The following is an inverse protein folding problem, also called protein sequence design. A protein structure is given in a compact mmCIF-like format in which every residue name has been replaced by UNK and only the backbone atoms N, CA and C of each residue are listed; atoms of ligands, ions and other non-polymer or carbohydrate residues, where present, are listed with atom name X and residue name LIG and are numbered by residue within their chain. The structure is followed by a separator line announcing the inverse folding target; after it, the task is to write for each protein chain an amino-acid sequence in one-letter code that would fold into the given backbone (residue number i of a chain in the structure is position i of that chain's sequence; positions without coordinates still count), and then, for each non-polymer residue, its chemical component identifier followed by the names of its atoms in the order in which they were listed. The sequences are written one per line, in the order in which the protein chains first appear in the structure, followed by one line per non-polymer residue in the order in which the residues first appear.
data_IF_538754992243
#
_entry.id   IF_538754992243
#
_cell.length_a   1.000
_cell.length_b   1.000
_cell.length_c   1.000
_cell.angle_alpha   90.00
_cell.angle_beta   90.00
_cell.angle_gamma   90.00
#
_symmetry.space_group_name_H-M   'P 1'
#
loop_
_entity.id
_entity.type
_entity.pdbx_description
1 polymer ?
#
# COMPACT_ATOMS: atom_id res chain seq x y z
N UNK A 1 24.34 -8.33 -7.75
CA UNK A 1 24.56 -7.68 -6.48
C UNK A 1 24.56 -6.16 -5.91
N UNK A 2 23.74 -5.82 -5.04
CA UNK A 2 23.51 -4.27 -5.16
C UNK A 2 25.18 -3.97 -4.33
N UNK A 3 25.09 -2.45 -4.33
CA UNK A 3 26.41 -1.99 -3.72
C UNK A 3 26.03 -2.02 -2.73
N UNK A 4 26.47 -1.46 -1.55
CA UNK A 4 26.26 -1.34 -0.15
C UNK A 4 26.18 0.28 0.03
N UNK A 5 27.04 0.90 -0.65
CA UNK A 5 26.51 2.72 -0.74
C UNK A 5 25.19 2.93 -1.20
N UNK A 6 24.96 1.92 -2.35
CA UNK A 6 23.30 2.34 -2.69
C UNK A 6 22.56 2.16 -1.92
N UNK A 7 22.87 0.63 -1.56
CA UNK A 7 21.86 -0.03 -0.13
C UNK A 7 21.51 1.58 1.20
N UNK A 8 22.57 1.72 1.48
CA UNK A 8 22.31 2.85 2.42
C UNK A 8 22.18 4.18 2.15
N UNK A 9 22.15 4.59 0.52
CA UNK A 9 21.44 5.59 0.20
C UNK A 9 20.02 5.17 0.21
N UNK A 10 19.50 4.39 -0.59
CA UNK A 10 18.50 4.01 -0.48
C UNK A 10 17.36 3.72 0.87
N UNK A 11 17.72 3.08 1.58
CA UNK A 11 17.34 3.16 2.92
C UNK A 11 17.52 4.69 3.89
N UNK A 12 18.22 5.19 3.53
CA UNK A 12 17.55 6.68 3.96
C UNK A 12 16.51 7.47 2.95
N UNK A 13 16.47 7.08 1.47
CA UNK A 13 15.50 7.66 0.34
C UNK A 13 13.94 7.08 0.65
N UNK A 14 14.22 6.11 1.41
CA UNK A 14 12.59 5.31 1.88
C UNK A 14 12.07 5.79 3.28
N UNK A 15 13.30 5.56 4.16
CA UNK A 15 12.86 6.15 5.46
C UNK A 15 12.16 7.66 4.97
N UNK A 16 13.03 8.36 4.09
CA UNK A 16 12.12 9.90 4.40
C UNK A 16 10.98 10.15 3.16
N UNK A 17 10.98 9.33 2.26
CA UNK A 17 9.28 8.74 1.61
C UNK A 17 8.54 8.70 2.64
N UNK A 18 8.59 7.78 3.19
CA UNK A 18 7.85 6.94 4.21
C UNK A 18 7.26 8.19 5.36
N UNK A 19 8.62 9.06 5.83
CA UNK A 19 8.07 10.33 6.84
C UNK A 19 7.23 10.92 6.18
N UNK A 20 7.45 11.50 4.62
CA UNK A 20 6.41 12.30 4.40
C UNK A 20 4.81 12.15 4.06
N UNK A 21 5.27 10.71 3.56
CA UNK A 21 4.20 9.97 3.64
C UNK A 21 3.04 9.68 5.12
N UNK A 22 3.43 9.66 6.10
CA UNK A 22 3.34 9.51 7.27
C UNK A 22 2.50 11.38 7.85
N UNK A 23 3.58 12.33 7.64
CA UNK A 23 3.51 13.66 7.94
C UNK A 23 1.93 13.89 6.95
N UNK A 24 1.49 13.62 5.81
CA UNK A 24 0.61 13.70 4.61
C UNK A 24 -0.43 12.62 5.70
N UNK A 25 -0.87 11.53 5.81
CA UNK A 25 -1.97 10.62 6.56
C UNK A 25 -1.83 11.50 7.77
N UNK A 26 -0.97 11.66 8.47
CA UNK A 26 -1.43 12.56 9.68
C UNK A 26 -2.47 13.79 9.14
N UNK A 27 -2.39 14.21 8.67
CA UNK A 27 -3.74 15.42 7.82
C UNK A 27 -4.53 14.98 7.55
N UNK A 28 -4.34 13.87 6.64
CA UNK A 28 -5.45 13.68 5.77
C UNK A 28 -6.53 12.97 6.75
N UNK A 29 -6.14 12.52 7.92
CA UNK A 29 -6.87 11.30 8.86
C UNK A 29 -7.49 12.08 9.96
N UNK A 30 -7.55 13.66 9.72
CA UNK A 30 -8.23 14.66 10.38
C UNK A 30 -9.49 14.74 9.20
N UNK A 31 -9.80 14.64 8.06
CA UNK A 31 -11.03 14.56 7.07
C UNK A 31 -11.89 13.99 7.68
N UNK A 32 -12.93 14.33 7.21
CA UNK A 32 -14.32 13.53 7.87
C UNK A 32 -14.77 12.43 7.22
N UNK A 33 -14.28 12.42 5.98
CA UNK A 33 -14.39 11.42 4.79
C UNK A 33 -13.45 11.10 3.64
N UNK A 34 -13.54 10.63 2.95
CA UNK A 34 -12.85 9.50 2.08
C UNK A 34 -13.05 9.23 0.66
N UNK A 35 -12.91 9.91 -0.12
CA UNK A 35 -13.31 9.33 -1.72
C UNK A 35 -12.14 8.93 -2.22
N UNK A 36 -11.87 7.31 -2.25
CA UNK A 36 -10.49 7.22 -2.90
C UNK A 36 -9.43 7.79 -2.85
N UNK A 37 -9.43 8.39 -1.61
CA UNK A 37 -8.08 9.13 -1.35
C UNK A 37 -7.24 8.12 -0.64
N UNK A 38 -5.47 8.75 -1.77
CA UNK A 38 -4.39 7.45 -1.79
C UNK A 38 -3.12 8.19 -1.61
N UNK A 39 -2.15 7.70 -1.76
CA UNK A 39 -0.84 7.69 -1.54
C UNK A 39 0.02 7.10 -1.65
N UNK A 40 0.93 7.20 -2.58
CA UNK A 40 2.38 6.76 -3.50
C UNK A 40 3.47 7.08 -2.33
N UNK A 41 4.09 5.78 -1.96
CA UNK A 41 5.60 6.27 -1.73
C UNK A 41 6.64 6.44 -2.73
N UNK A 42 6.46 5.89 -3.78
CA UNK A 42 7.17 5.81 -4.90
C UNK A 42 7.25 6.51 -6.02
N UNK A 43 6.17 7.96 -6.11
CA UNK A 43 5.89 8.61 -7.13
C UNK A 43 6.27 8.16 -9.08
N UNK A 44 8.27 8.37 -8.52
CA UNK A 44 9.13 8.44 -9.95
C UNK A 44 9.45 7.18 -9.77
N UNK A 45 8.77 6.10 -9.20
CA UNK A 45 9.22 4.59 -9.90
C UNK A 45 10.58 4.50 -9.47
N UNK A 46 11.27 4.74 -8.58
CA UNK A 46 12.70 4.21 -8.27
C UNK A 46 12.71 2.54 -7.39
N UNK A 47 11.42 2.38 -7.48
CA UNK A 47 11.67 1.04 -6.68
C UNK A 47 11.60 -0.02 -7.82
N UNK A 48 11.11 0.08 -9.14
CA UNK A 48 11.41 -0.50 -10.40
C UNK A 48 12.53 -0.78 -10.60
N UNK A 49 14.02 -0.60 -9.97
CA UNK A 49 15.47 -0.31 -10.27
C UNK A 49 15.89 -1.51 -9.81
N UNK A 50 15.45 -1.92 -8.59
CA UNK A 50 15.63 -3.05 -7.90
C UNK A 50 14.89 -3.88 -6.80
N UNK A 51 14.82 -5.29 -6.50
CA UNK A 51 13.87 -5.81 -6.63
C UNK A 51 13.75 -5.77 -4.50
N UNK A 52 15.30 -4.77 -4.12
CA UNK A 52 15.07 -4.81 -2.71
C UNK A 52 14.50 -3.73 -2.67
N UNK A 53 14.82 -2.60 -3.43
CA UNK A 53 13.48 -1.36 -3.71
C UNK A 53 12.22 -1.38 -3.42
N UNK A 54 11.73 -2.24 -4.54
CA UNK A 54 10.18 -2.73 -4.79
C UNK A 54 9.92 -3.27 -3.07
N UNK A 55 10.14 -4.08 -2.36
CA UNK A 55 10.55 -4.76 -1.02
C UNK A 55 10.40 -3.62 -0.01
N UNK A 56 11.19 -2.86 -0.54
CA UNK A 56 11.09 -1.67 0.39
C UNK A 56 9.91 -0.99 0.27
N UNK A 57 9.38 -0.34 -0.68
CA UNK A 57 7.84 0.39 -1.27
C UNK A 57 6.93 -0.51 -0.55
N UNK A 58 6.86 -1.54 -0.96
CA UNK A 58 6.15 -2.88 -0.28
C UNK A 58 5.97 -2.35 1.35
N UNK A 59 6.64 -2.91 2.22
CA UNK A 59 6.46 -2.95 3.33
C UNK A 59 6.39 -1.42 3.83
N UNK A 60 6.97 -0.09 3.33
CA UNK A 60 6.66 0.96 3.48
C UNK A 60 4.88 1.29 3.54
N UNK A 61 4.67 1.02 2.65
CA UNK A 61 2.66 0.78 2.52
C UNK A 61 2.25 -0.27 2.92
N UNK A 62 2.81 -0.91 3.44
CA UNK A 62 2.13 -2.25 4.44
C UNK A 62 1.96 -1.94 5.82
N UNK A 63 3.12 -0.86 6.36
CA UNK A 63 3.42 -0.40 7.59
C UNK A 63 2.01 0.94 7.43
N UNK A 64 2.17 1.76 6.83
CA UNK A 64 0.97 2.77 6.79
C UNK A 64 -0.62 2.08 6.68
N UNK A 65 -0.50 1.06 5.90
CA UNK A 65 -1.79 0.43 6.60
C UNK A 65 -2.27 -0.24 7.67
N UNK A 66 -1.11 -0.75 8.46
CA UNK A 66 -1.54 -1.30 9.81
C UNK A 66 -1.72 -0.06 10.47
N UNK A 67 -0.47 0.95 10.25
CA UNK A 67 -1.07 2.42 11.12
C UNK A 67 -2.55 3.07 10.81
N UNK A 68 -2.78 2.57 9.92
CA UNK A 68 -4.50 3.15 9.44
C UNK A 68 -5.55 2.15 10.00
N UNK A 69 -5.19 0.99 10.02
CA UNK A 69 -6.21 0.20 10.72
C UNK A 69 -6.14 0.04 12.29
N UNK A 70 -5.14 0.61 13.24
CA UNK A 70 -4.69 0.95 14.06
C UNK A 70 -5.13 2.51 15.12
N UNK A 71 -5.81 2.84 13.98
CA UNK A 71 -5.77 4.24 14.04
C UNK A 71 -7.56 4.66 14.88
N UNK A 72 -8.27 3.40 14.89
CA UNK A 72 -9.19 3.46 15.48
C UNK A 72 -10.86 4.49 14.64
N UNK A 73 -10.71 4.69 13.48
CA UNK A 73 -11.49 5.05 12.44
C UNK A 73 -12.27 4.28 12.04
N UNK A 74 -13.43 3.82 13.18
CA UNK A 74 -15.05 3.35 12.53
C UNK A 74 -15.30 4.02 11.01
N UNK A 75 -15.44 2.88 10.28
CA UNK A 75 -16.04 3.48 9.32
C UNK A 75 -15.26 3.39 8.13
N UNK A 76 -13.62 3.98 7.96
CA UNK A 76 -13.02 3.68 7.36
C UNK A 76 -12.68 2.24 6.71
N UNK A 77 -12.44 2.24 4.76
CA UNK A 77 -12.00 0.92 4.84
C UNK A 77 -10.46 1.35 4.04
N UNK A 78 -9.58 0.39 4.17
CA UNK A 78 -8.01 1.08 3.69
C UNK A 78 -7.45 -0.41 2.90
N UNK A 79 -6.59 0.28 2.14
CA UNK A 79 -6.03 -1.36 1.28
C UNK A 79 -5.16 -0.85 0.77
N UNK A 80 -3.81 -1.52 0.47
CA UNK A 80 -2.79 -1.43 -0.26
C UNK A 80 -3.00 -1.56 -1.65
N UNK A 81 -2.36 -1.33 -3.02
CA UNK A 81 -2.32 -1.72 -4.49
C UNK A 81 -1.00 -1.67 -4.59
N UNK A 82 -0.56 -2.96 -4.73
CA UNK A 82 0.90 -3.31 -5.33
C UNK A 82 0.96 -3.48 -7.01
N UNK A 83 1.26 -2.36 -7.59
CA UNK A 83 1.19 -2.51 -9.15
C UNK A 83 3.11 -2.91 -9.78
N UNK A 84 2.96 -3.50 -10.81
CA UNK A 84 4.13 -4.07 -11.42
C UNK A 84 5.45 -2.59 -11.64
N UNK A 85 4.46 -1.36 -11.47
CA UNK A 85 5.23 -0.56 -11.51
C UNK A 85 5.26 0.40 -10.18
N UNK A 86 6.03 0.21 -9.21
CA UNK A 86 6.77 0.26 -8.15
C UNK A 86 5.74 2.09 -7.83
N UNK A 87 5.57 2.99 -8.69
CA UNK A 87 4.80 4.16 -9.04
C UNK A 87 3.60 4.43 -9.22
N UNK A 88 2.67 3.09 -8.89
CA UNK A 88 1.74 3.03 -9.22
C UNK A 88 1.02 2.17 -8.26
N UNK A 89 1.57 1.91 -7.40
CA UNK A 89 1.69 1.07 -5.72
C UNK A 89 1.06 2.43 -4.95
N UNK A 90 0.06 2.16 -4.18
CA UNK A 90 -0.32 3.49 -3.52
C UNK A 90 -1.27 2.49 -2.12
N UNK A 91 -1.41 3.21 -0.72
CA UNK A 91 -2.04 3.54 0.40
C UNK A 91 -3.66 3.92 -0.46
N UNK A 92 -4.49 3.04 0.10
CA UNK A 92 -5.89 3.83 0.08
C UNK A 92 -6.86 4.04 1.05
N UNK A 93 -7.44 4.79 1.43
CA UNK A 93 -8.98 5.11 2.13
C UNK A 93 -10.06 5.33 1.34
N UNK A 94 -11.26 4.79 1.94
CA UNK A 94 -12.30 5.28 1.62
C UNK A 94 -13.35 4.84 2.78
N UNK A 95 -14.37 6.34 2.44
CA UNK A 95 -15.37 6.07 3.18
C UNK A 95 -16.64 6.18 2.76
N UNK A 96 -18.29 6.32 3.29
CA UNK A 96 -18.89 6.88 2.98
C UNK A 96 -18.73 8.80 2.47
N UNK A 97 -19.42 8.67 1.54
CA UNK A 97 -18.77 10.93 1.70
C UNK A 97 -19.94 10.85 0.55
N UNK A 98 -20.04 12.01 0.86
CA UNK A 98 -20.89 12.98 -0.36
C UNK A 98 -21.26 13.08 -1.78
N UNK A 99 -20.13 12.27 -2.66
CA UNK A 99 -20.33 12.37 -3.75
C UNK A 99 -20.67 10.70 -4.26
N UNK A 100 -21.55 10.17 -3.04
CA UNK A 100 -22.16 8.93 -3.28
C UNK A 100 -21.34 8.04 -3.90
N UNK A 101 -20.35 7.56 -4.03
CA UNK A 101 -19.57 6.32 -4.71
C UNK A 101 -19.48 5.67 -3.84
N UNK A 102 -19.79 4.13 -4.16
CA UNK A 102 -20.28 3.01 -3.72
C UNK A 102 -19.39 2.49 -2.62
N UNK A 103 -20.28 2.80 -1.39
CA UNK A 103 -19.55 1.59 -0.52
C UNK A 103 -20.16 0.88 0.61
N UNK A 104 -19.06 -0.19 0.92
CA UNK A 104 -17.77 -0.19 1.16
C UNK A 104 -17.43 -0.29 -0.36
N UNK A 105 -16.03 -0.47 -0.60
CA UNK A 105 -15.15 -0.49 -2.17
C UNK A 105 -15.59 -1.76 -2.90
N UNK A 106 -16.25 -2.36 -3.21
CA UNK A 106 -16.81 -4.15 -3.42
C UNK A 106 -15.76 -4.89 -3.51
N UNK A 107 -14.27 -4.42 -4.36
CA UNK A 107 -13.29 -4.98 -4.67
C UNK A 107 -13.84 -6.41 -5.83
N UNK A 108 -14.30 -5.80 -6.83
CA UNK A 108 -15.00 -6.70 -7.94
C UNK A 108 -13.23 -7.04 -8.81
N UNK A 109 -13.77 -8.15 -8.97
CA UNK A 109 -13.19 -9.38 -9.69
C UNK A 109 -11.71 -9.22 -9.05
N UNK A 110 -11.48 -9.47 -7.61
CA UNK A 110 -10.48 -9.55 -6.67
C UNK A 110 -10.65 -11.05 -6.16
N UNK A 111 -9.49 -11.69 -6.12
CA UNK A 111 -9.67 -12.72 -5.33
C UNK A 111 -8.56 -13.02 -4.62
N UNK A 112 -9.20 -13.05 -3.36
CA UNK A 112 -8.54 -12.84 -2.08
C UNK A 112 -7.77 -14.25 -1.03
N UNK A 113 -7.22 -14.33 -0.67
CA UNK A 113 -6.82 -15.21 0.23
C UNK A 113 -5.38 -16.14 -0.70
N UNK A 114 -4.72 -15.54 -1.80
CA UNK A 114 -4.05 -16.11 -2.85
C UNK A 114 -2.71 -16.63 -1.52
N UNK A 115 -1.92 -17.52 -2.61
CA UNK A 115 -0.46 -17.49 -2.11
C UNK A 115 0.17 -16.31 -2.63
N UNK A 116 0.21 -15.46 -1.85
CA UNK A 116 1.70 -14.45 -2.07
C UNK A 116 2.44 -14.72 -2.61
N UNK A 117 3.41 -14.39 -3.64
CA UNK A 117 4.69 -14.05 -3.85
C UNK A 117 5.79 -14.31 -2.96
N UNK A 118 6.94 -14.73 -3.67
CA UNK A 118 7.87 -15.53 -2.42
C UNK A 118 8.55 -14.03 -1.91
N UNK A 119 8.76 -12.80 -2.51
CA UNK A 119 9.24 -11.33 -2.06
C UNK A 119 7.71 -10.48 -1.18
N UNK A 120 6.78 -11.32 -1.59
CA UNK A 120 5.88 -10.30 -0.58
C UNK A 120 5.24 -11.44 0.49
N UNK A 121 5.75 -12.35 0.28
CA UNK A 121 5.02 -13.39 1.62
C UNK A 121 5.69 -13.03 3.18
N UNK A 122 6.93 -12.80 3.17
CA UNK A 122 7.25 -12.21 4.48
C UNK A 122 7.63 -10.97 5.12
N UNK A 123 6.66 -10.37 4.18
CA UNK A 123 5.91 -8.79 4.84
C UNK A 123 4.62 -9.17 5.66
N UNK A 124 4.14 -10.36 4.90
CA UNK A 124 2.89 -10.49 5.91
C UNK A 124 2.86 -11.64 6.79
N UNK A 125 3.97 -12.47 7.43
CA UNK A 125 4.01 -13.57 7.74
C UNK A 125 2.96 -13.37 9.41
N UNK A 126 3.26 -12.08 9.52
CA UNK A 126 3.18 -11.74 10.85
C UNK A 126 1.91 -10.98 11.51
N UNK A 127 1.69 -10.31 9.86
CA UNK A 127 0.39 -9.32 10.12
C UNK A 127 -1.27 -10.18 9.93
N UNK A 128 -2.17 -9.55 10.63
CA UNK A 128 -3.73 -9.43 10.27
C UNK A 128 -3.82 -9.20 8.43
N UNK A 129 -3.18 -9.23 7.63
CA UNK A 129 -3.17 -9.43 6.61
C UNK A 129 -4.08 -9.72 5.33
N UNK A 130 -5.06 -9.57 4.68
CA UNK A 130 -5.51 -10.51 3.18
C UNK A 130 -4.73 -9.99 2.28
N UNK A 131 -3.83 -10.93 1.38
CA UNK A 131 -3.72 -10.56 0.31
C UNK A 131 -4.02 -11.02 -0.81
N UNK A 132 -4.68 -10.37 -1.74
CA UNK A 132 -5.81 -10.37 -2.79
C UNK A 132 -4.66 -10.09 -4.47
N UNK A 133 -5.30 -10.56 -5.39
CA UNK A 133 -5.12 -10.24 -6.79
C UNK A 133 -6.45 -10.08 -7.75
N UNK A 134 -5.81 -8.97 -8.27
CA UNK A 134 -7.28 -8.39 -9.50
C UNK A 134 -6.03 -8.73 -10.78
N UNK A 135 -7.08 -9.17 -11.88
CA UNK A 135 -6.52 -8.54 -13.41
C UNK A 135 -5.63 -10.29 -13.72
N UNK A 136 -4.55 -9.82 -14.68
CA UNK A 136 -3.94 -11.18 -15.10
C UNK A 136 -3.23 -10.60 -15.69
N UNK A 137 -1.91 -11.25 -16.04
CA UNK A 137 -0.72 -10.57 -16.90
C UNK A 137 -0.27 -8.94 -16.76
N UNK A 138 0.03 -8.30 -17.55
CA UNK A 138 0.54 -6.89 -17.22
C UNK A 138 -0.41 -5.98 -16.48
N UNK A 139 -1.61 -6.64 -16.24
CA UNK A 139 -2.87 -5.66 -15.96
C UNK A 139 -2.73 -6.48 -14.54
N UNK A 140 -2.20 -7.13 -13.76
CA UNK A 140 -2.05 -7.99 -12.43
C UNK A 140 -1.90 -6.78 -11.50
N UNK A 141 -2.33 -6.92 -10.72
CA UNK A 141 -2.15 -5.88 -9.28
C UNK A 141 -2.31 -6.74 -8.02
N UNK A 142 -1.93 -6.54 -7.16
CA UNK A 142 -1.82 -6.98 -5.81
C UNK A 142 -2.45 -6.34 -4.75
N UNK A 143 -3.58 -6.37 -4.28
CA UNK A 143 -4.25 -6.06 -3.17
C UNK A 143 -3.58 -6.86 -1.76
N UNK A 144 -3.67 -5.47 -0.87
CA UNK A 144 -3.75 -6.14 0.52
C UNK A 144 -4.57 -5.40 1.24
N UNK A 145 -5.39 -5.83 1.94
CA UNK A 145 -6.33 -4.98 3.44
C UNK A 145 -6.08 -5.73 4.83
N UNK A 146 -6.77 -4.90 5.44
CA UNK A 146 -6.83 -6.06 6.89
C UNK A 146 -8.06 -7.20 6.94
N UNK A 147 -8.38 -8.37 7.78
CA UNK A 147 -8.95 -9.42 7.54
C UNK A 147 -10.17 -8.45 8.12
N UNK A 148 -11.47 -8.51 7.41
CA UNK A 148 -12.34 -8.36 8.29
C UNK A 148 -12.55 -8.63 9.35
#
# INVERSE_FOLDING_TARGET
MVDRRYQKRMIRYWAREEAKANATLDRVLESEWFDYWHTHLDWMGRGNRHISDRIAVAAGLLRLLERVASSGREHVQCWVTLAPDTGQSALFLHSPNPQGTPWPHPFDGVIWDIVPPDWLAPLLSSTGLQPGRWGSGESQRLLVRVRP
#
